data_IF_560916291816
#
_entry.id   IF_560916291816
#
_cell.length_a   1.000
_cell.length_b   1.000
_cell.length_c   1.000
_cell.angle_alpha   90.00
_cell.angle_beta   90.00
_cell.angle_gamma   90.00
#
_symmetry.space_group_name_H-M   'P 1'
#
loop_
_entity.id
_entity.type
_entity.pdbx_description
1 polymer ?
#
# COMPACT_ATOMS: atom_id res chain seq x y z
N UNK A 1 -34.84 -51.31 -4.69
CA UNK A 1 -34.91 -50.97 -3.21
C UNK A 1 -35.18 -49.46 -3.81
N UNK A 2 -36.60 -49.41 -4.10
CA UNK A 2 -37.98 -48.22 -3.98
C UNK A 2 -36.68 -47.14 -3.14
N UNK A 3 -36.83 -45.88 -3.33
CA UNK A 3 -36.30 -44.28 -2.34
C UNK A 3 -37.67 -44.01 -2.01
N UNK A 4 -38.30 -44.30 -0.75
CA UNK A 4 -38.76 -43.85 -0.19
C UNK A 4 -39.27 -42.11 -0.20
N UNK A 5 -40.57 -42.06 -1.12
CA UNK A 5 -41.48 -40.50 -1.54
C UNK A 5 -40.84 -39.52 -0.01
N UNK A 6 -40.90 -40.03 1.06
CA UNK A 6 -40.47 -38.83 1.79
C UNK A 6 -38.96 -38.71 1.71
N UNK A 7 -37.81 -39.52 1.71
CA UNK A 7 -36.93 -39.34 1.36
C UNK A 7 -36.44 -38.64 0.06
N UNK A 8 -36.94 -39.14 -1.00
CA UNK A 8 -37.17 -37.80 -2.12
C UNK A 8 -37.37 -35.83 -2.03
N UNK A 9 -38.70 -36.34 -1.35
CA UNK A 9 -38.63 -34.78 -0.55
C UNK A 9 -38.03 -34.12 0.08
N UNK A 10 -37.17 -34.66 0.89
CA UNK A 10 -36.11 -34.07 1.23
C UNK A 10 -35.09 -33.61 0.57
N UNK A 11 -34.49 -34.73 -0.09
CA UNK A 11 -33.15 -34.30 -1.09
C UNK A 11 -33.46 -33.53 -2.10
N UNK A 12 -34.63 -32.83 -2.73
CA UNK A 12 -34.63 -31.80 -3.42
C UNK A 12 -34.27 -30.53 -2.69
N UNK A 13 -34.93 -29.94 -1.30
CA UNK A 13 -34.07 -29.08 -1.08
C UNK A 13 -32.91 -28.97 -0.81
N UNK A 14 -32.67 -30.20 0.19
CA UNK A 14 -30.86 -30.26 0.10
C UNK A 14 -30.43 -30.17 -0.97
N UNK A 15 -30.45 -30.47 -2.22
CA UNK A 15 -29.81 -30.24 -3.21
C UNK A 15 -29.71 -29.02 -3.79
N UNK A 16 -31.15 -28.55 -3.78
CA UNK A 16 -31.53 -26.59 -4.35
C UNK A 16 -30.61 -25.87 -3.09
N UNK A 17 -30.96 -26.22 -1.65
CA UNK A 17 -29.51 -25.83 -1.00
C UNK A 17 -28.33 -25.36 -0.99
N UNK A 18 -27.59 -26.54 -1.27
CA UNK A 18 -26.36 -26.64 -1.70
C UNK A 18 -25.66 -26.28 -2.94
N UNK A 19 -26.63 -26.16 -4.40
CA UNK A 19 -26.65 -25.27 -5.11
C UNK A 19 -26.14 -23.64 -4.89
N UNK A 20 -27.28 -23.75 -4.38
CA UNK A 20 -27.26 -22.02 -4.25
C UNK A 20 -26.25 -21.41 -3.34
N UNK A 21 -25.75 -22.54 -1.99
CA UNK A 21 -24.65 -22.30 -1.30
C UNK A 21 -23.42 -21.93 -2.15
N UNK A 22 -23.31 -23.13 -3.06
CA UNK A 22 -21.93 -23.08 -4.05
C UNK A 22 -22.00 -22.31 -5.03
N UNK A 23 -23.76 -21.59 -5.65
CA UNK A 23 -23.64 -20.36 -6.44
C UNK A 23 -22.69 -19.08 -5.43
N UNK A 24 -23.43 -18.88 -4.28
CA UNK A 24 -23.20 -17.83 -3.26
C UNK A 24 -21.93 -17.54 -2.90
N UNK A 25 -20.90 -19.11 -2.73
CA UNK A 25 -19.73 -18.89 -2.45
C UNK A 25 -18.80 -18.63 -3.57
N UNK A 26 -18.88 -19.42 -4.89
CA UNK A 26 -18.41 -18.60 -6.09
C UNK A 26 -18.65 -17.44 -6.31
N UNK A 27 -19.69 -16.62 -6.22
CA UNK A 27 -20.22 -15.45 -6.28
C UNK A 27 -19.04 -14.51 -5.40
N UNK A 28 -19.18 -14.79 -4.12
CA UNK A 28 -18.44 -14.33 -3.03
C UNK A 28 -16.95 -14.24 -3.47
N UNK A 29 -16.40 -15.34 -4.03
CA UNK A 29 -15.12 -15.02 -4.15
C UNK A 29 -14.79 -14.13 -5.46
N UNK A 30 -15.89 -14.49 -6.51
CA UNK A 30 -15.55 -13.06 -7.51
C UNK A 30 -15.77 -12.40 -7.65
N UNK A 31 -16.23 -11.82 -6.53
CA UNK A 31 -16.79 -10.39 -6.35
C UNK A 31 -15.33 -9.84 -5.16
N UNK A 32 -14.51 -11.40 -3.96
CA UNK A 32 -13.31 -10.61 -3.70
C UNK A 32 -12.40 -10.74 -4.59
N UNK A 33 -12.27 -10.93 -5.83
CA UNK A 33 -11.44 -10.92 -6.84
C UNK A 33 -11.46 -9.64 -7.44
N UNK A 34 -12.77 -9.29 -7.65
CA UNK A 34 -13.11 -8.01 -8.65
C UNK A 34 -12.88 -6.58 -7.96
N UNK A 35 -12.88 -6.42 -6.50
CA UNK A 35 -12.16 -5.77 -5.06
C UNK A 35 -11.12 -5.12 -5.40
N UNK A 36 -10.40 -6.10 -6.21
CA UNK A 36 -8.91 -5.99 -6.42
C UNK A 36 -8.64 -5.34 -7.55
N UNK A 37 -9.33 -4.27 -8.27
CA UNK A 37 -9.74 -4.19 -9.74
C UNK A 37 -8.40 -3.35 -10.37
N UNK A 38 -7.16 -3.53 -9.90
CA UNK A 38 -6.17 -2.75 -10.48
C UNK A 38 -5.09 -3.55 -9.68
N UNK A 39 -4.51 -4.77 -10.56
CA UNK A 39 -3.62 -5.18 -10.45
C UNK A 39 -1.94 -4.68 -11.22
N UNK A 40 -0.96 -4.28 -10.26
CA UNK A 40 0.16 -3.63 -10.79
C UNK A 40 1.32 -4.53 -10.73
N UNK A 41 2.40 -4.71 -11.29
CA UNK A 41 3.68 -5.55 -11.40
C UNK A 41 4.72 -4.71 -11.20
N UNK A 42 5.84 -5.45 -11.14
CA UNK A 42 7.40 -4.60 -11.01
C UNK A 42 7.68 -3.65 -12.07
N UNK A 43 6.55 -4.37 -13.44
CA UNK A 43 7.50 -3.20 -14.34
C UNK A 43 6.56 -2.16 -14.51
N UNK A 44 5.28 -2.54 -14.19
CA UNK A 44 4.61 -0.64 -13.82
C UNK A 44 4.92 0.05 -12.82
N UNK A 45 6.12 -0.72 -11.64
CA UNK A 45 6.87 0.04 -10.90
C UNK A 45 8.00 0.33 -11.54
N UNK A 46 8.72 0.21 -12.24
CA UNK A 46 10.35 0.64 -12.66
C UNK A 46 9.44 1.65 -13.71
N UNK A 47 8.32 1.37 -14.88
CA UNK A 47 8.03 2.58 -15.80
C UNK A 47 7.83 3.58 -14.96
N UNK A 48 7.03 3.56 -13.89
CA UNK A 48 6.62 4.91 -13.37
C UNK A 48 7.43 5.31 -12.81
N UNK A 49 9.19 4.75 -12.26
CA UNK A 49 9.78 5.18 -11.37
C UNK A 49 10.26 5.95 -13.09
N UNK A 50 10.66 5.34 -14.32
CA UNK A 50 11.60 5.92 -14.86
C UNK A 50 10.78 7.21 -15.97
N UNK A 51 8.79 7.20 -15.49
CA UNK A 51 8.58 8.51 -16.09
C UNK A 51 8.07 9.33 -15.44
N UNK A 52 7.74 9.76 -13.66
CA UNK A 52 7.78 9.90 -12.79
C UNK A 52 9.03 10.48 -12.11
N UNK A 53 10.32 10.29 -12.41
CA UNK A 53 11.13 10.36 -11.60
C UNK A 53 11.62 11.96 -10.98
N UNK A 54 11.27 12.88 -11.81
CA UNK A 54 11.45 14.20 -11.30
C UNK A 54 10.24 14.18 -9.96
N UNK A 55 8.76 13.94 -10.09
CA UNK A 55 8.25 14.24 -9.38
C UNK A 55 7.86 13.70 -8.11
N UNK A 56 8.55 12.16 -8.18
CA UNK A 56 8.96 11.03 -7.13
C UNK A 56 10.04 11.91 -6.26
N UNK A 57 10.76 12.56 -6.69
CA UNK A 57 11.72 13.24 -5.96
C UNK A 57 10.97 14.45 -5.13
N UNK A 58 9.84 15.23 -5.75
CA UNK A 58 9.68 16.67 -5.78
C UNK A 58 8.79 15.97 -4.50
N UNK A 59 8.19 14.55 -4.19
CA UNK A 59 7.34 14.21 -3.35
C UNK A 59 8.23 14.38 -2.33
N UNK A 60 9.58 13.69 -2.32
CA UNK A 60 10.54 13.55 -1.11
C UNK A 60 11.19 14.92 -0.85
N UNK A 61 11.32 15.56 -1.55
CA UNK A 61 11.99 17.16 -1.29
C UNK A 61 10.72 17.49 -0.62
N UNK A 62 9.19 18.10 -0.93
CA UNK A 62 8.11 18.28 -0.04
C UNK A 62 8.03 18.12 1.19
N UNK A 63 8.01 16.57 1.55
CA UNK A 63 7.39 15.56 2.42
C UNK A 63 9.02 16.14 3.58
N UNK A 64 10.24 16.20 3.46
CA UNK A 64 11.44 16.21 4.38
C UNK A 64 11.09 18.19 4.42
N UNK A 65 10.63 19.20 3.04
CA UNK A 65 10.51 20.80 4.02
C UNK A 65 9.47 20.71 4.90
N UNK A 66 8.32 19.53 5.11
CA UNK A 66 7.38 20.35 5.62
C UNK A 66 7.43 19.24 7.19
N UNK A 67 7.63 18.07 7.18
CA UNK A 67 8.11 16.74 8.27
C UNK A 67 9.28 17.87 9.52
N UNK A 68 8.35 17.97 10.75
CA UNK A 68 9.32 18.30 11.36
C UNK A 68 10.43 17.33 11.75
N UNK A 69 11.77 17.67 12.40
CA UNK A 69 12.96 16.62 12.18
C UNK A 69 13.01 15.64 13.32
N UNK A 70 11.98 15.95 14.04
CA UNK A 70 11.71 15.33 15.56
C UNK A 70 10.67 13.95 15.56
N UNK A 71 10.17 13.75 14.65
CA UNK A 71 8.91 12.99 13.87
C UNK A 71 9.26 12.04 12.72
N UNK A 72 8.72 10.88 13.02
CA UNK A 72 8.55 10.34 11.82
C UNK A 72 7.22 9.87 11.38
N UNK A 73 6.34 10.09 10.76
CA UNK A 73 5.21 9.75 9.93
C UNK A 73 4.94 8.76 8.52
N UNK A 74 4.57 8.34 8.83
CA UNK A 74 3.41 7.82 7.75
C UNK A 74 2.57 7.91 6.97
N UNK A 75 2.14 7.98 5.60
CA UNK A 75 0.44 8.35 5.81
C UNK A 75 0.47 7.67 4.19
N UNK A 76 -0.91 7.32 4.02
CA UNK A 76 -1.26 6.43 2.80
C UNK A 76 -2.74 7.49 2.67
N UNK A 77 -2.97 7.67 1.43
CA UNK A 77 -3.75 8.32 1.03
C UNK A 77 -5.28 6.89 0.52
N UNK A 78 -6.39 6.54 0.62
CA UNK A 78 -7.34 5.46 0.01
C UNK A 78 -8.02 6.55 -1.15
N UNK A 79 -8.16 7.80 -0.83
CA UNK A 79 -8.56 8.65 -1.79
C UNK A 79 -8.68 10.15 -1.63
N UNK A 80 -9.29 10.52 -1.94
CA UNK A 80 -9.61 12.37 -2.26
C UNK A 80 -10.08 12.83 -0.66
N UNK A 81 -10.67 11.75 0.17
CA UNK A 81 -11.14 12.56 1.06
C UNK A 81 -10.42 11.53 2.46
N UNK A 82 -10.08 10.64 2.31
CA UNK A 82 -9.39 9.44 3.23
C UNK A 82 -7.80 9.01 3.49
N UNK A 83 -7.53 9.10 4.70
CA UNK A 83 -6.01 8.56 5.02
C UNK A 83 -5.99 7.34 5.29
N UNK A 84 -5.65 5.90 4.68
CA UNK A 84 -5.80 4.68 5.56
C UNK A 84 -4.92 4.43 6.29
N UNK A 85 -3.71 5.12 5.83
CA UNK A 85 -2.77 5.13 7.32
C UNK A 85 -2.43 6.58 7.57
N UNK A 86 -2.37 6.94 9.04
CA UNK A 86 -1.53 7.92 8.97
C UNK A 86 -1.43 8.27 10.63
N UNK A 87 0.37 7.63 10.50
CA UNK A 87 0.80 7.05 11.71
C UNK A 87 1.78 8.15 11.88
N UNK A 88 2.07 8.76 13.10
CA UNK A 88 2.45 9.55 13.47
C UNK A 88 3.75 9.09 14.87
N UNK A 89 5.03 9.00 14.97
CA UNK A 89 5.70 8.84 15.94
C UNK A 89 6.76 10.13 16.01
N UNK A 90 7.20 10.26 17.54
CA UNK A 90 7.98 10.99 18.02
C UNK A 90 8.33 10.39 19.54
N UNK A 91 9.20 11.72 20.46
CA UNK A 91 9.86 11.39 21.84
C UNK A 91 9.10 10.59 22.68
N UNK A 92 7.52 11.10 22.67
CA UNK A 92 6.06 10.66 23.36
C UNK A 92 5.53 8.88 23.32
N UNK A 93 5.95 8.82 22.00
CA UNK A 93 5.69 7.35 21.59
C UNK A 93 4.86 7.66 20.23
N UNK A 94 4.24 6.30 19.84
CA UNK A 94 3.95 6.07 18.53
C UNK A 94 2.08 6.60 18.79
N UNK A 95 1.79 7.22 17.64
CA UNK A 95 0.31 7.55 16.87
C UNK A 95 -0.34 6.68 16.41
N UNK A 96 -0.48 5.52 15.99
CA UNK A 96 -1.46 4.88 15.11
C UNK A 96 -2.87 5.61 14.85
N UNK A 97 -3.13 5.28 13.38
CA UNK A 97 -4.42 5.55 13.28
C UNK A 97 -4.26 5.44 11.55
N UNK A 98 -6.10 4.51 11.49
CA UNK A 98 -6.23 4.16 10.33
C UNK A 98 -7.55 4.62 9.89
N UNK A 99 -7.78 4.56 8.18
CA UNK A 99 -9.18 5.26 7.78
C UNK A 99 -9.57 6.19 8.40
N UNK A 100 -8.93 6.99 8.41
CA UNK A 100 -9.28 8.86 8.86
C UNK A 100 -9.76 9.72 7.92
N UNK A 101 -10.81 10.32 7.52
CA UNK A 101 -11.45 11.23 7.18
C UNK A 101 -10.69 12.12 7.30
N UNK A 102 -10.04 12.97 6.11
CA UNK A 102 -9.44 14.64 6.34
C UNK A 102 -10.29 15.55 6.78
N UNK A 103 -11.59 15.35 6.86
CA UNK A 103 -13.17 16.41 7.23
C UNK A 103 -12.71 16.47 8.42
N UNK A 104 -12.23 15.36 9.20
CA UNK A 104 -12.77 14.80 11.00
C UNK A 104 -12.11 15.57 11.69
N UNK A 105 -12.38 16.26 13.08
CA UNK A 105 -11.87 16.71 14.05
C UNK A 105 -10.34 15.88 14.40
N UNK A 106 -10.49 14.38 14.37
CA UNK A 106 -9.10 13.91 14.30
C UNK A 106 -7.88 14.27 13.37
N UNK A 107 -8.47 14.16 12.20
CA UNK A 107 -7.29 14.75 11.09
C UNK A 107 -6.59 16.08 11.92
N UNK A 108 -8.08 17.35 12.55
CA UNK A 108 -7.48 18.33 12.54
C UNK A 108 -6.25 17.92 13.73
N UNK A 109 -6.72 17.36 15.00
CA UNK A 109 -5.98 17.34 15.72
C UNK A 109 -4.40 16.70 15.37
N UNK A 110 -4.35 15.88 14.34
CA UNK A 110 -3.27 15.56 14.17
C UNK A 110 -2.43 16.13 13.13
N UNK A 111 -2.99 16.59 12.29
CA UNK A 111 -2.31 18.29 11.95
C UNK A 111 -1.51 19.25 12.84
N UNK A 112 -2.41 19.37 13.92
CA UNK A 112 -1.91 20.21 14.63
C UNK A 112 -0.60 20.21 15.06
N UNK A 113 -0.60 18.34 15.58
CA UNK A 113 0.39 17.80 16.13
C UNK A 113 1.84 18.03 15.40
N UNK A 114 1.79 18.20 14.17
CA UNK A 114 2.87 18.62 12.94
C UNK A 114 3.34 20.09 12.75
N UNK A 115 2.48 20.49 13.32
CA UNK A 115 1.76 22.36 12.35
C UNK A 115 1.42 22.28 11.00
N UNK A 116 0.62 21.33 10.60
CA UNK A 116 0.18 21.04 9.51
C UNK A 116 -0.99 21.88 9.44
N UNK A 117 -1.71 22.53 8.12
CA UNK A 117 -2.68 23.05 7.83
C UNK A 117 -3.12 21.62 6.98
N UNK A 118 -4.76 21.67 6.52
CA UNK A 118 -5.67 21.04 5.84
C UNK A 118 -4.36 21.22 4.06
N UNK A 119 -4.44 22.63 4.09
CA UNK A 119 -3.52 22.83 2.60
C UNK A 119 -2.63 21.81 2.29
N UNK A 120 -1.36 21.93 3.56
CA UNK A 120 -0.34 20.88 3.75
C UNK A 120 -0.71 19.47 3.07
N UNK A 121 -1.78 18.73 3.76
CA UNK A 121 -2.28 17.42 3.21
C UNK A 121 -2.93 17.56 1.88
N UNK A 122 -3.23 18.56 1.59
CA UNK A 122 -4.04 18.37 -0.15
C UNK A 122 -2.79 18.28 -0.92
N UNK A 123 -2.03 19.41 -0.69
CA UNK A 123 -0.67 19.59 -1.23
C UNK A 123 0.47 18.49 -1.36
N UNK A 124 0.78 17.25 -0.24
CA UNK A 124 1.04 16.50 -0.06
C UNK A 124 0.41 15.45 -0.91
N UNK A 125 -1.12 15.29 -1.14
CA UNK A 125 -1.65 14.19 -1.93
C UNK A 125 -1.74 14.88 -3.67
N UNK A 126 -1.23 16.42 -3.88
CA UNK A 126 -1.32 16.38 -5.45
C UNK A 126 -0.20 15.94 -5.54
N UNK A 127 0.89 16.34 -4.97
CA UNK A 127 2.30 15.75 -5.72
C UNK A 127 2.59 13.95 -5.79
N UNK A 128 2.17 13.49 -4.85
CA UNK A 128 1.86 12.16 -4.88
C UNK A 128 0.97 12.04 -6.31
N UNK A 129 -0.24 12.07 -6.68
CA UNK A 129 -1.11 12.02 -7.59
C UNK A 129 -0.15 12.49 -8.86
N UNK A 130 0.52 13.56 -8.76
CA UNK A 130 1.46 13.75 -10.04
C UNK A 130 2.85 12.63 -10.44
N UNK A 131 3.06 12.19 -9.11
CA UNK A 131 3.82 10.92 -8.64
C UNK A 131 3.64 9.92 -9.74
N UNK A 132 1.98 9.27 -9.69
CA UNK A 132 1.04 8.37 -9.34
C UNK A 132 1.66 7.39 -8.32
N UNK A 133 1.99 7.96 -6.78
CA UNK A 133 2.31 7.80 -5.62
C UNK A 133 0.61 7.53 -4.70
N UNK A 134 0.83 6.85 -3.83
CA UNK A 134 0.08 7.07 -2.54
C UNK A 134 0.38 7.36 -1.18
N UNK A 135 1.87 7.15 -1.21
CA UNK A 135 2.08 6.72 0.81
C UNK A 135 3.90 7.25 0.73
N UNK A 136 4.09 7.64 1.74
CA UNK A 136 5.19 8.28 1.82
C UNK A 136 5.50 7.60 3.51
N UNK A 137 6.81 7.69 3.89
CA UNK A 137 7.46 7.30 4.96
C UNK A 137 8.74 7.89 5.21
N UNK A 138 8.85 8.83 6.20
CA UNK A 138 10.55 9.83 6.05
C UNK A 138 11.69 8.98 7.19
N UNK A 139 11.35 8.03 7.06
CA UNK A 139 12.56 7.22 7.83
C UNK A 139 14.09 7.40 6.64
N UNK A 140 15.09 6.62 7.21
CA UNK A 140 16.01 6.30 6.19
C UNK A 140 16.38 4.83 5.90
N UNK A 141 15.95 4.02 4.60
CA UNK A 141 15.45 5.17 3.37
C UNK A 141 14.38 6.22 3.30
N UNK A 142 14.03 7.03 2.90
CA UNK A 142 13.07 7.71 2.56
C UNK A 142 11.80 6.74 1.76
N UNK A 143 10.77 6.42 1.69
CA UNK A 143 9.79 5.15 1.39
C UNK A 143 8.85 5.91 0.45
N UNK A 144 8.33 5.83 -0.44
CA UNK A 144 7.38 5.98 -1.18
C UNK A 144 6.28 5.21 -1.94
N UNK A 145 5.39 4.93 -1.18
CA UNK A 145 4.15 3.69 -1.43
C UNK A 145 3.80 4.31 -3.13
N UNK A 146 4.27 3.20 -4.45
CA UNK A 146 3.61 3.38 -5.62
C UNK A 146 1.93 3.29 -5.74
N UNK A 147 1.71 1.68 -5.46
CA UNK A 147 0.56 1.63 -5.57
C UNK A 147 -0.31 -0.23 -5.10
N UNK A 148 -1.39 0.11 -4.42
CA UNK A 148 -1.48 -1.12 -3.48
C UNK A 148 -2.21 -2.35 -4.72
N UNK A 149 -0.89 -3.34 -4.73
CA UNK A 149 -1.55 -4.60 -5.44
C UNK A 149 -1.61 -6.11 -4.74
N UNK A 150 -2.70 -6.20 -5.02
CA UNK A 150 -3.24 -7.79 -4.01
C UNK A 150 -3.42 -7.34 -2.44
N UNK A 151 -2.62 -7.80 -1.64
CA UNK A 151 -2.57 -7.86 -0.61
C UNK A 151 -0.99 -6.18 0.20
N UNK A 152 -0.46 -6.69 -0.98
CA UNK A 152 0.61 -5.80 -0.57
C UNK A 152 0.45 -4.09 -1.29
N UNK A 153 1.82 -3.23 -1.29
CA UNK A 153 1.97 -1.72 -2.03
C UNK A 153 3.50 -2.57 -2.66
N UNK A 154 3.49 -1.87 -3.66
CA UNK A 154 5.19 -1.64 -4.31
C UNK A 154 5.57 -0.17 -3.73
N UNK A 155 7.04 -0.26 -3.58
CA UNK A 155 7.91 0.91 -2.75
C UNK A 155 9.19 1.52 -3.64
N UNK A 156 9.55 2.25 -3.71
CA UNK A 156 10.80 3.05 -3.99
C UNK A 156 11.34 3.47 -2.72
N UNK A 157 12.46 2.89 -2.17
CA UNK A 157 13.11 2.86 -0.89
C UNK A 157 14.65 3.84 -1.37
N UNK A 158 14.43 5.23 -1.11
CA UNK A 158 15.27 6.14 -1.94
C UNK A 158 15.93 6.73 -0.84
N UNK A 159 17.66 6.29 -1.00
CA UNK A 159 18.52 6.92 -0.03
C UNK A 159 18.87 8.26 -0.35
N UNK A 160 19.52 9.10 0.41
CA UNK A 160 20.20 10.38 0.65
C UNK A 160 21.52 10.70 -0.07
N UNK A 161 22.03 9.80 0.12
CA UNK A 161 23.79 8.84 -0.58
C UNK A 161 23.94 7.53 -0.99
N UNK A 162 25.14 7.40 -2.01
CA UNK A 162 24.78 6.02 -2.63
C UNK A 162 24.63 5.03 -1.47
N UNK A 163 24.29 3.85 -1.08
CA UNK A 163 24.32 2.68 -0.86
C UNK A 163 25.40 2.47 -0.35
N UNK A 164 26.01 1.59 0.52
CA UNK A 164 27.24 1.02 1.08
C UNK A 164 26.90 -0.49 0.22
N UNK A 165 28.18 -1.35 0.25
CA UNK A 165 27.78 -2.47 -0.43
C UNK A 165 27.37 -3.43 0.40
N UNK A 166 27.52 -3.46 2.08
CA UNK A 166 25.92 -4.13 3.04
C UNK A 166 24.66 -3.67 2.93
N UNK A 167 24.32 -2.19 2.59
CA UNK A 167 22.98 -1.82 2.26
C UNK A 167 22.45 -2.42 1.10
N UNK A 168 23.61 -2.47 -0.09
CA UNK A 168 23.22 -3.27 -1.43
C UNK A 168 22.66 -5.01 -1.43
N UNK A 169 23.20 -5.73 -0.54
CA UNK A 169 22.91 -6.88 -0.05
C UNK A 169 21.61 -6.91 0.63
N UNK A 170 21.59 -6.04 1.09
CA UNK A 170 20.31 -5.80 2.35
C UNK A 170 19.03 -5.88 1.17
N UNK A 171 19.29 -4.70 0.12
CA UNK A 171 18.48 -4.06 -0.61
C UNK A 171 17.92 -4.98 -1.72
N UNK A 172 18.75 -6.33 -2.20
CA UNK A 172 18.95 -7.09 -3.22
C UNK A 172 18.55 -8.23 -2.99
N UNK A 173 17.80 -8.65 -2.01
CA UNK A 173 17.22 -10.12 -1.50
C UNK A 173 16.61 -10.79 -2.52
N UNK A 174 16.23 -10.56 -3.56
CA UNK A 174 16.01 -11.43 -4.37
C UNK A 174 14.40 -11.99 -4.29
N UNK A 175 13.61 -11.20 -3.08
CA UNK A 175 12.60 -11.70 -2.98
C UNK A 175 11.53 -10.30 -2.66
N UNK A 176 11.82 -9.75 -1.30
CA UNK A 176 11.38 -8.69 -0.87
C UNK A 176 11.79 -6.99 -1.85
N UNK A 177 12.73 -7.16 -1.82
CA UNK A 177 13.90 -6.20 -1.63
C UNK A 177 14.62 -6.42 -3.89
N UNK A 178 14.39 -5.63 -4.47
CA UNK A 178 15.17 -5.50 -5.84
C UNK A 178 16.60 -4.07 -6.00
N UNK A 179 17.43 -4.24 -6.04
CA UNK A 179 18.49 -2.93 -6.21
C UNK A 179 18.34 -2.82 -7.68
N UNK A 180 17.72 -1.24 -8.12
CA UNK A 180 17.21 -0.30 -8.88
C UNK A 180 18.92 -0.03 -9.68
N UNK A 181 19.11 0.82 -8.19
CA UNK A 181 20.68 1.99 -9.25
C UNK A 181 21.25 1.97 -7.07
N UNK A 182 22.45 2.74 -7.04
CA UNK A 182 23.44 2.95 -6.41
C UNK A 182 22.60 3.83 -5.43
N UNK A 183 20.99 4.26 -5.76
CA UNK A 183 20.60 5.38 -4.69
C UNK A 183 18.91 4.83 -4.23
N UNK A 184 18.50 3.55 -5.14
CA UNK A 184 17.20 2.81 -5.08
C UNK A 184 17.31 1.50 -5.11
N UNK A 185 16.34 1.49 -4.03
CA UNK A 185 15.78 -0.32 -4.29
C UNK A 185 14.53 -0.21 -4.40
N UNK A 186 13.45 -1.31 -4.97
CA UNK A 186 12.35 -1.32 -5.01
C UNK A 186 11.88 -2.36 -3.95
N UNK A 187 10.65 -2.27 -3.44
CA UNK A 187 10.35 -3.24 -2.49
C UNK A 187 8.47 -3.59 -2.73
N UNK A 188 8.15 -4.84 -2.75
CA UNK A 188 6.47 -5.23 -2.04
C UNK A 188 6.56 -5.50 -0.91
N UNK A 189 5.68 -5.07 -0.36
CA UNK A 189 5.74 -5.13 1.26
C UNK A 189 4.18 -5.37 1.27
N UNK A 190 4.16 -6.82 1.88
CA UNK A 190 2.28 -7.02 2.15
C UNK A 190 1.69 -6.45 3.07
N UNK A 191 2.06 -5.51 3.79
CA UNK A 191 1.22 -4.50 4.52
C UNK A 191 1.02 -5.26 5.87
N UNK A 192 0.08 -5.43 6.36
CA UNK A 192 -0.47 -6.49 7.63
C UNK A 192 0.30 -7.75 7.83
N UNK A 193 0.25 -8.70 6.46
CA UNK A 193 0.70 -9.57 6.60
C UNK A 193 2.10 -10.17 6.40
N UNK A 194 2.75 -8.82 6.57
CA UNK A 194 4.39 -8.69 6.87
C UNK A 194 5.29 -8.51 5.26
N UNK A 195 6.47 -8.89 5.68
CA UNK A 195 7.45 -8.99 3.94
C UNK A 195 6.90 -9.77 3.27
N UNK A 196 6.63 -9.67 1.93
CA UNK A 196 6.37 -10.28 0.82
C UNK A 196 7.16 -10.39 -0.57
N UNK A 197 7.80 -11.64 -1.06
CA UNK A 197 8.73 -11.78 -2.19
C UNK A 197 7.65 -10.60 -3.25
N UNK A 198 8.15 -10.05 -4.14
CA UNK A 198 8.05 -9.86 -5.57
C UNK A 198 7.30 -10.96 -6.45
N UNK A 199 6.30 -11.32 -7.42
CA UNK A 199 5.63 -12.00 -8.14
C UNK A 199 6.28 -13.13 -8.85
N UNK A 200 5.76 -14.20 -9.15
CA UNK A 200 6.83 -15.06 -9.71
C UNK A 200 7.32 -14.54 -11.51
N UNK A 201 6.36 -13.77 -11.72
CA UNK A 201 6.24 -12.98 -13.20
C UNK A 201 6.84 -11.44 -12.78
N UNK A 202 7.30 -11.03 -11.40
CA UNK A 202 8.27 -10.14 -11.11
C UNK A 202 9.51 -10.30 -10.97
N UNK A 203 9.80 -11.67 -11.27
CA UNK A 203 11.50 -11.68 -11.15
C UNK A 203 12.25 -11.38 -12.29
N UNK A 204 13.10 -10.90 -12.19
CA UNK A 204 14.15 -10.58 -13.40
C UNK A 204 15.20 -11.75 -13.93
N UNK A 205 14.99 -11.95 -15.07
CA UNK A 205 16.43 -12.79 -15.61
C UNK A 205 17.39 -12.18 -16.12
#
# INVERSE_FOLDING_TARGET
MEINKILKWMLIPIGTGLMLFLGYYVYSIIILFAIFEQTYDKQDLIENYRLRKKSIYEVKRFAKSIIPKDKVITIEFESNSELFIFHISDKSGITQNWSVDLDSKKTNSLLAKLGWTKQTIYTLKEKLDEADCISIKNTEPFTIGYQRSGLGIYFYNIFDKPMSEDQKKEYNDGCTHILYNDFVALEYGGGAVGPQCFGINDKIE
#
